data_IF_803933549816
#
_entry.id   IF_803933549816
#
_cell.length_a   1.000
_cell.length_b   1.000
_cell.length_c   1.000
_cell.angle_alpha   90.00
_cell.angle_beta   90.00
_cell.angle_gamma   90.00
#
_symmetry.space_group_name_H-M   'P 1'
#
loop_
_entity.id
_entity.type
_entity.pdbx_description
1 polymer ?
#
# COMPACT_ATOMS: atom_id res chain seq x y z
N UNK A 1 27.34 37.38 -94.88
CA UNK A 1 27.50 38.28 -94.16
C UNK A 1 26.64 37.70 -92.89
N UNK A 2 27.83 36.62 -92.43
CA UNK A 2 26.96 35.96 -91.78
C UNK A 2 26.64 36.75 -90.10
N UNK A 3 25.09 36.99 -89.67
CA UNK A 3 24.48 37.10 -88.79
C UNK A 3 24.65 36.22 -87.60
N UNK A 4 25.37 36.92 -86.57
CA UNK A 4 26.01 35.78 -85.53
C UNK A 4 24.52 36.06 -84.92
N UNK A 5 23.54 35.29 -84.56
CA UNK A 5 22.56 35.41 -83.49
C UNK A 5 23.09 34.65 -81.98
N UNK A 6 23.93 35.08 -81.45
CA UNK A 6 23.83 34.83 -80.51
C UNK A 6 22.37 34.49 -79.94
N UNK A 7 22.46 33.08 -79.79
CA UNK A 7 20.86 32.66 -79.34
C UNK A 7 21.51 32.73 -77.07
N UNK A 8 21.41 34.10 -76.90
CA UNK A 8 20.98 33.98 -75.32
C UNK A 8 20.33 32.53 -74.64
N UNK A 9 20.96 31.57 -74.48
CA UNK A 9 20.17 31.12 -73.56
C UNK A 9 19.96 31.58 -72.20
N UNK A 10 18.96 31.44 -72.32
CA UNK A 10 17.87 31.85 -70.95
C UNK A 10 18.53 31.22 -69.99
N UNK A 11 19.64 31.31 -69.11
CA UNK A 11 19.90 30.25 -67.87
C UNK A 11 18.88 30.61 -67.00
N UNK A 12 18.00 29.41 -67.32
CA UNK A 12 16.57 28.91 -66.31
C UNK A 12 17.01 28.41 -65.00
N UNK A 13 17.55 29.56 -64.13
CA UNK A 13 17.73 29.87 -62.76
C UNK A 13 16.76 28.82 -62.38
N UNK A 14 16.96 27.16 -62.50
CA UNK A 14 16.30 25.83 -61.50
C UNK A 14 16.55 26.99 -60.01
N UNK A 15 15.72 27.49 -59.63
CA UNK A 15 15.47 27.55 -58.01
C UNK A 15 15.39 26.42 -57.47
N UNK A 16 16.78 26.18 -57.49
CA UNK A 16 16.36 24.74 -56.35
C UNK A 16 15.13 25.08 -55.10
N UNK A 17 14.16 24.79 -54.91
CA UNK A 17 13.20 24.59 -54.07
C UNK A 17 13.70 23.66 -53.13
N UNK A 18 14.56 24.89 -51.92
CA UNK A 18 15.07 23.68 -51.09
C UNK A 18 13.54 23.54 -50.20
N UNK A 19 13.21 22.55 -50.21
CA UNK A 19 12.74 21.60 -50.07
C UNK A 19 12.92 22.10 -48.39
N UNK A 20 12.18 22.92 -47.69
CA UNK A 20 12.46 23.31 -46.40
C UNK A 20 11.96 21.98 -45.80
N UNK A 21 13.24 20.70 -45.68
CA UNK A 21 12.93 19.29 -44.59
C UNK A 21 12.42 19.96 -43.43
N UNK A 22 10.58 19.76 -43.43
CA UNK A 22 10.46 20.41 -42.18
C UNK A 22 10.52 19.44 -41.19
N UNK A 23 11.46 19.90 -40.30
CA UNK A 23 11.70 19.07 -39.16
C UNK A 23 10.76 18.42 -38.22
N UNK A 24 10.51 16.95 -39.13
CA UNK A 24 9.84 16.42 -38.52
C UNK A 24 10.25 16.52 -37.35
N UNK A 25 9.70 16.78 -36.21
CA UNK A 25 9.76 17.04 -34.69
C UNK A 25 8.76 15.79 -34.47
N UNK A 26 9.34 14.21 -34.82
CA UNK A 26 8.98 13.22 -34.44
C UNK A 26 8.84 12.99 -33.11
N UNK A 27 7.79 13.79 -32.13
CA UNK A 27 8.16 13.22 -30.88
C UNK A 27 7.87 12.22 -30.60
N UNK A 28 9.36 11.91 -30.35
CA UNK A 28 9.83 10.27 -29.58
C UNK A 28 8.84 9.87 -28.57
N UNK A 29 7.58 9.12 -29.18
CA UNK A 29 7.04 8.65 -28.01
C UNK A 29 7.61 8.32 -26.80
N UNK A 30 8.99 6.95 -27.31
CA UNK A 30 9.84 6.28 -26.63
C UNK A 30 10.12 6.45 -25.47
N UNK A 31 9.98 7.59 -24.90
CA UNK A 31 11.00 8.08 -23.72
C UNK A 31 9.49 8.41 -22.43
N UNK A 32 8.42 8.94 -23.10
CA UNK A 32 7.19 9.04 -23.02
C UNK A 32 6.55 7.57 -22.33
N UNK A 33 6.04 6.67 -22.97
CA UNK A 33 6.28 5.29 -22.81
C UNK A 33 6.90 4.55 -21.74
N UNK A 34 8.27 4.68 -21.88
CA UNK A 34 9.02 3.85 -21.07
C UNK A 34 8.71 4.48 -19.44
N UNK A 35 8.71 5.54 -19.43
CA UNK A 35 8.46 6.59 -18.20
C UNK A 35 6.84 6.25 -17.79
N UNK A 36 6.03 5.94 -18.66
CA UNK A 36 4.29 4.96 -18.26
C UNK A 36 4.61 3.86 -17.84
N UNK A 37 5.75 2.90 -18.29
CA UNK A 37 5.81 1.44 -18.35
C UNK A 37 6.46 1.31 -16.75
N UNK A 38 7.26 1.78 -16.76
CA UNK A 38 8.25 1.52 -15.56
C UNK A 38 6.84 2.49 -14.12
N UNK A 39 6.35 3.69 -14.57
CA UNK A 39 5.63 4.10 -13.25
C UNK A 39 4.42 2.75 -12.99
N UNK A 40 3.86 2.10 -14.03
CA UNK A 40 2.57 1.25 -14.11
C UNK A 40 3.31 -0.04 -13.59
N UNK A 41 4.37 -0.60 -13.70
CA UNK A 41 5.34 -1.44 -12.80
C UNK A 41 5.55 -1.03 -11.31
N UNK A 42 6.18 0.23 -11.39
CA UNK A 42 6.32 0.38 -9.96
C UNK A 42 4.88 0.25 -8.87
N UNK A 43 4.08 0.96 -9.56
CA UNK A 43 2.40 1.15 -8.69
C UNK A 43 1.94 -0.36 -8.61
N UNK A 44 2.29 -1.39 -10.18
CA UNK A 44 1.81 -2.67 -9.95
C UNK A 44 2.91 -3.18 -8.81
N UNK A 45 4.50 -3.11 -8.31
CA UNK A 45 4.79 -4.06 -7.47
C UNK A 45 4.01 -3.30 -5.77
N UNK A 46 4.42 -1.84 -5.64
CA UNK A 46 4.05 -1.16 -4.71
C UNK A 46 2.09 -1.33 -4.18
N UNK A 47 1.75 -2.00 -5.06
CA UNK A 47 -0.11 -1.71 -4.75
C UNK A 47 -0.13 -2.93 -3.54
N UNK A 48 0.21 -4.56 -3.93
CA UNK A 48 0.22 -5.71 -2.85
C UNK A 48 1.08 -5.14 -1.55
N UNK A 49 1.97 -4.21 -1.67
CA UNK A 49 2.52 -3.53 -0.41
C UNK A 49 2.04 -2.53 0.38
N UNK A 50 0.73 -2.27 -0.63
CA UNK A 50 0.01 -1.23 0.42
C UNK A 50 -1.47 -2.00 0.65
N UNK A 51 -1.33 -3.08 0.96
CA UNK A 51 -2.10 -4.23 1.00
C UNK A 51 -2.00 -4.27 2.67
N UNK A 52 -2.55 -3.37 3.76
CA UNK A 52 -2.06 -3.14 5.03
C UNK A 52 -3.54 -3.70 5.85
N UNK A 53 -3.35 -4.55 6.15
CA UNK A 53 -4.07 -4.98 6.83
C UNK A 53 -5.38 -5.95 6.71
N UNK A 54 -5.52 -7.22 7.12
CA UNK A 54 -7.01 -8.22 6.42
C UNK A 54 -8.01 -7.19 7.51
N UNK A 55 -8.78 -7.01 6.42
CA UNK A 55 -10.48 -6.16 6.83
C UNK A 55 -10.65 -7.27 8.21
N UNK A 56 -11.04 -6.95 9.20
CA UNK A 56 -11.55 -7.78 10.50
C UNK A 56 -12.99 -6.94 10.80
N UNK A 57 -13.71 -7.25 10.66
CA UNK A 57 -15.07 -6.95 11.52
C UNK A 57 -14.84 -7.01 12.86
N UNK A 58 -14.49 -5.99 13.58
CA UNK A 58 -14.84 -5.65 15.25
C UNK A 58 -16.04 -5.72 15.67
N UNK A 59 -16.09 -6.63 16.55
CA UNK A 59 -17.42 -6.64 17.38
C UNK A 59 -17.82 -5.03 18.16
N UNK A 60 -18.88 -4.65 18.26
CA UNK A 60 -19.52 -3.40 18.24
C UNK A 60 -19.68 -3.45 20.03
N UNK A 61 -19.27 -2.47 20.32
CA UNK A 61 -19.20 -2.26 22.07
C UNK A 61 -19.73 -0.61 22.42
N UNK A 62 -20.24 -0.69 23.42
CA UNK A 62 -20.53 0.77 24.17
C UNK A 62 -19.33 1.55 24.88
N UNK A 63 -17.76 0.78 24.73
CA UNK A 63 -16.73 1.11 25.05
C UNK A 63 -16.12 2.28 24.60
N UNK A 64 -15.61 3.28 26.16
CA UNK A 64 -15.04 4.46 25.33
C UNK A 64 -13.79 4.48 24.15
N UNK A 65 -13.40 4.67 23.54
CA UNK A 65 -12.31 5.26 23.09
C UNK A 65 -11.28 5.01 23.75
N UNK A 66 -10.40 3.91 23.52
CA UNK A 66 -9.34 3.91 24.37
C UNK A 66 -7.67 5.14 23.88
N UNK A 67 -7.45 5.29 25.40
CA UNK A 67 -6.48 6.78 25.11
C UNK A 67 -5.00 6.06 24.16
N UNK A 68 -5.04 7.28 23.18
CA UNK A 68 -3.77 7.29 21.71
C UNK A 68 -2.71 7.24 22.80
N UNK A 69 -1.65 6.24 22.81
CA UNK A 69 -0.31 6.48 23.17
C UNK A 69 0.60 6.92 22.01
N UNK A 70 1.62 8.12 22.53
CA UNK A 70 2.36 8.66 21.31
C UNK A 70 3.43 7.28 19.92
N UNK A 71 3.20 6.49 20.77
CA UNK A 71 3.43 5.07 20.28
C UNK A 71 2.41 4.44 19.49
N UNK A 72 3.00 3.83 18.05
CA UNK A 72 2.15 2.82 17.03
C UNK A 72 1.54 1.77 18.25
N UNK A 73 0.23 1.59 18.37
CA UNK A 73 0.22 0.54 19.08
C UNK A 73 0.46 -0.91 18.65
N UNK A 74 1.32 -1.69 19.99
CA UNK A 74 1.30 -3.30 19.42
C UNK A 74 0.02 -3.84 19.05
N UNK A 75 -0.40 -3.95 18.08
CA UNK A 75 -1.97 -5.12 17.98
C UNK A 75 -1.11 -6.48 17.92
N UNK A 76 -2.18 -7.25 18.35
CA UNK A 76 -2.35 -8.91 18.04
C UNK A 76 -4.09 -8.20 17.26
N UNK A 77 -4.01 -9.57 16.24
CA UNK A 77 -4.89 -9.49 15.23
C UNK A 77 -5.55 -11.11 15.60
N UNK A 78 -6.72 -11.34 15.74
CA UNK A 78 -7.62 -12.74 15.54
C UNK A 78 -8.15 -12.49 14.34
N UNK A 79 -8.38 -13.23 13.06
CA UNK A 79 -9.08 -12.84 11.99
C UNK A 79 -9.97 -13.95 12.03
N UNK A 80 -11.47 -13.68 10.73
CA UNK A 80 -12.50 -14.41 11.02
C UNK A 80 -11.68 -15.84 10.49
N UNK A 81 -11.38 -16.44 10.32
CA UNK A 81 -10.49 -17.75 10.09
C UNK A 81 -9.86 -18.33 11.30
N UNK A 82 -9.51 -17.23 11.94
CA UNK A 82 -8.74 -17.93 13.52
C UNK A 82 -7.33 -17.76 13.31
N UNK A 83 -6.63 -16.73 12.29
CA UNK A 83 -5.34 -16.93 11.84
C UNK A 83 -4.82 -15.33 13.04
N UNK A 84 -3.56 -15.83 13.81
CA UNK A 84 -3.20 -14.77 14.32
C UNK A 84 -2.52 -13.95 13.39
N UNK A 85 -2.30 -12.78 13.64
CA UNK A 85 -1.49 -11.53 13.33
C UNK A 85 -0.89 -10.95 14.12
N UNK A 86 0.44 -10.10 13.91
CA UNK A 86 0.93 -9.26 15.31
C UNK A 86 1.16 -8.38 13.92
N UNK A 87 0.69 -7.03 14.13
CA UNK A 87 0.13 -5.66 13.09
C UNK A 87 -0.04 -6.40 11.82
N UNK A 88 0.76 -6.73 10.86
CA UNK A 88 0.34 -7.54 9.58
C UNK A 88 1.41 -8.73 9.57
N UNK A 89 2.01 -9.09 10.21
CA UNK A 89 2.93 -10.62 10.06
C UNK A 89 1.78 -11.65 10.36
N UNK A 90 1.44 -12.92 9.91
CA UNK A 90 0.85 -13.76 10.50
C UNK A 90 2.13 -14.90 10.75
N UNK A 91 0.97 -15.41 12.35
CA UNK A 91 1.98 -15.91 13.59
C UNK A 91 1.28 -17.19 13.94
N UNK A 92 1.94 -17.89 14.23
CA UNK A 92 1.53 -19.13 14.56
C UNK A 92 1.49 -18.79 16.48
N UNK A 93 0.45 -19.52 16.64
CA UNK A 93 0.22 -19.25 18.10
C UNK A 93 1.53 -19.69 18.76
N UNK A 94 2.31 -20.74 18.91
CA UNK A 94 3.48 -20.93 19.13
C UNK A 94 4.68 -19.93 19.26
N UNK A 95 4.70 -19.32 18.47
CA UNK A 95 5.87 -17.93 17.86
C UNK A 95 5.15 -16.76 18.52
N UNK A 96 4.01 -16.82 18.72
CA UNK A 96 3.25 -15.24 19.08
C UNK A 96 3.79 -14.60 20.21
N UNK A 97 4.17 -15.69 21.44
CA UNK A 97 4.72 -15.09 22.62
C UNK A 97 5.91 -14.50 22.53
N UNK A 98 7.04 -15.41 21.82
CA UNK A 98 8.48 -15.28 21.30
C UNK A 98 8.38 -13.76 20.81
N UNK A 99 7.99 -13.78 19.52
CA UNK A 99 7.83 -12.64 18.65
C UNK A 99 7.62 -11.07 19.70
N UNK A 100 6.30 -11.32 20.51
CA UNK A 100 5.63 -10.20 21.31
C UNK A 100 7.06 -9.96 21.95
N UNK A 101 7.51 -10.87 22.75
CA UNK A 101 8.32 -10.35 24.10
C UNK A 101 9.75 -9.78 22.99
N UNK A 102 10.21 -10.20 22.13
CA UNK A 102 11.45 -9.40 21.38
C UNK A 102 10.79 -8.07 21.01
N UNK A 103 9.38 -7.54 20.02
CA UNK A 103 9.63 -6.59 20.16
C UNK A 103 9.01 -5.63 21.03
N UNK A 104 8.78 -6.16 22.12
CA UNK A 104 8.48 -5.72 23.40
C UNK A 104 9.43 -4.62 24.27
N UNK A 105 10.66 -5.69 24.03
CA UNK A 105 11.81 -5.22 25.01
C UNK A 105 12.64 -3.91 23.47
N UNK A 106 11.75 -3.89 22.93
CA UNK A 106 12.78 -2.33 22.18
C UNK A 106 11.60 -1.31 22.35
N UNK A 107 10.57 -1.76 22.58
CA UNK A 107 9.27 -0.46 23.24
C UNK A 107 8.83 -0.20 24.75
N UNK A 108 8.94 1.16 24.52
CA UNK A 108 8.47 1.69 25.99
C UNK A 108 7.23 1.14 26.61
N UNK A 109 6.03 1.35 26.03
CA UNK A 109 5.09 0.89 26.44
C UNK A 109 4.74 -1.25 26.54
N UNK A 110 4.31 -1.59 27.48
CA UNK A 110 4.09 -2.91 27.33
C UNK A 110 2.60 -3.29 27.05
N UNK A 111 2.25 -2.29 26.46
CA UNK A 111 0.66 -2.22 25.73
C UNK A 111 0.15 -3.12 24.96
N UNK A 112 -0.51 -4.16 24.76
CA UNK A 112 -0.96 -4.92 23.39
C UNK A 112 -2.62 -4.69 23.71
N UNK A 113 -2.81 -4.33 21.85
CA UNK A 113 -3.76 -4.43 21.57
C UNK A 113 -4.57 -5.21 21.07
N UNK A 114 -5.75 -6.24 21.73
CA UNK A 114 -6.29 -7.03 21.10
C UNK A 114 -7.03 -6.70 19.90
N UNK A 115 -7.26 -7.26 18.68
CA UNK A 115 -7.92 -7.04 18.17
C UNK A 115 -8.86 -8.26 17.48
N UNK A 116 -10.26 -8.88 17.67
CA UNK A 116 -10.54 -9.84 17.45
C UNK A 116 -11.64 -10.12 16.68
N UNK A 117 -11.77 -10.36 15.39
CA UNK A 117 -12.79 -10.30 14.27
C UNK A 117 -14.61 -11.19 15.12
N UNK A 118 -15.19 -10.39 14.58
CA UNK A 118 -16.58 -10.61 15.84
C UNK A 118 -17.08 -12.02 15.08
N UNK A 119 -16.81 -12.57 14.07
CA UNK A 119 -17.34 -13.87 13.91
C UNK A 119 -16.54 -14.70 14.58
N UNK A 120 -15.22 -14.64 15.50
CA UNK A 120 -14.49 -15.38 16.04
C UNK A 120 -15.66 -15.94 17.05
N UNK A 121 -15.99 -16.37 18.04
CA UNK A 121 -16.36 -17.17 18.97
C UNK A 121 -15.34 -16.43 20.10
N UNK A 122 -16.31 -16.83 21.59
CA UNK A 122 -15.23 -16.36 22.56
C UNK A 122 -13.70 -17.04 23.43
N UNK A 123 -14.16 -18.11 23.00
CA UNK A 123 -13.11 -19.52 23.46
C UNK A 123 -12.07 -18.94 22.55
N UNK A 124 -12.02 -18.44 21.41
CA UNK A 124 -10.80 -18.19 20.72
C UNK A 124 -9.93 -17.11 20.98
N UNK A 125 -10.77 -15.71 21.35
CA UNK A 125 -10.37 -14.57 21.94
C UNK A 125 -9.99 -14.74 23.14
N UNK A 126 -10.51 -15.90 24.17
CA UNK A 126 -10.21 -16.31 25.64
C UNK A 126 -8.80 -16.86 25.55
N UNK A 127 -8.78 -17.78 24.47
CA UNK A 127 -7.36 -18.91 24.44
C UNK A 127 -6.27 -17.56 23.94
N UNK A 128 -6.63 -16.50 22.75
CA UNK A 128 -5.03 -15.90 22.49
C UNK A 128 -5.11 -14.91 23.87
N UNK A 129 -5.99 -14.55 24.87
CA UNK A 129 -5.64 -13.59 25.48
C UNK A 129 -5.19 -14.48 27.11
N UNK A 130 -5.18 -15.38 27.28
CA UNK A 130 -4.26 -16.29 27.90
C UNK A 130 -2.84 -16.72 27.36
N UNK A 131 -2.88 -16.88 26.11
CA UNK A 131 -1.49 -17.22 25.85
C UNK A 131 -0.76 -16.10 26.02
N UNK A 132 -1.37 -14.47 25.91
CA UNK A 132 -0.53 -12.86 26.16
C UNK A 132 -0.35 -12.93 27.71
N UNK A 133 -1.24 -13.57 28.43
CA UNK A 133 -1.19 -13.49 29.69
C UNK A 133 -0.16 -14.28 30.16
N UNK A 134 -0.34 -15.79 29.72
CA UNK A 134 0.98 -16.40 30.47
C UNK A 134 2.42 -15.92 29.91
N UNK A 135 2.32 -15.37 28.72
CA UNK A 135 3.84 -14.60 28.18
C UNK A 135 4.34 -13.51 29.23
N UNK A 136 3.41 -12.95 30.01
CA UNK A 136 4.07 -11.90 30.90
C UNK A 136 3.32 -10.72 30.52
N UNK A 137 2.49 -10.41 29.76
CA UNK A 137 1.64 -9.34 28.81
C UNK A 137 -0.17 -8.74 29.82
N UNK A 138 0.04 -8.10 31.23
CA UNK A 138 -0.91 -8.13 31.89
C UNK A 138 -1.89 -6.63 31.12
N UNK A 139 -1.05 -6.32 30.50
CA UNK A 139 -1.64 -5.00 30.05
C UNK A 139 -2.05 -5.22 28.36
N UNK A 140 -3.42 -5.91 27.88
CA UNK A 140 -4.19 -6.18 27.10
C UNK A 140 -5.07 -5.22 26.75
N UNK A 141 -5.20 -4.67 26.50
CA UNK A 141 -6.61 -3.94 25.70
C UNK A 141 -7.36 -4.68 24.79
N UNK A 142 -8.80 -4.95 24.65
CA UNK A 142 -9.36 -5.20 23.74
C UNK A 142 -10.24 -4.04 22.79
N UNK A 143 -10.15 -4.16 21.63
CA UNK A 143 -10.03 -3.19 20.35
C UNK A 143 -11.65 -3.77 20.15
N UNK A 144 -12.96 -2.73 20.09
CA UNK A 144 -13.93 -2.79 19.37
C UNK A 144 -14.22 -1.76 18.85
N UNK A 145 -15.21 -2.05 17.59
CA UNK A 145 -15.36 -0.75 16.89
C UNK A 145 -16.63 0.19 17.90
N UNK A 146 -16.99 1.21 17.90
CA UNK A 146 -17.77 1.79 18.65
C UNK A 146 -19.02 1.83 18.14
N UNK A 147 -20.29 1.05 18.39
CA UNK A 147 -21.87 0.77 18.12
C UNK A 147 -22.09 2.16 17.14
N UNK A 148 -22.25 2.19 16.09
CA UNK A 148 -22.84 3.35 15.53
C UNK A 148 -25.18 3.08 16.06
N UNK A 149 -24.99 4.91 16.15
CA UNK A 149 -26.41 4.84 16.83
C UNK A 149 -27.16 3.90 15.47
N UNK A 150 -27.66 3.60 16.08
CA UNK A 150 -29.27 2.77 14.79
C UNK A 150 -28.58 1.57 14.78
N UNK A 151 -28.16 0.74 14.88
CA UNK A 151 -27.51 -0.67 14.32
C UNK A 151 -28.14 -1.69 15.65
N UNK A 152 -29.41 -1.26 16.63
CA UNK A 152 -29.93 -2.17 17.22
C UNK A 152 -30.78 -3.13 16.75
N UNK A 153 -30.35 -3.85 16.27
CA UNK A 153 -31.51 -4.75 15.83
C UNK A 153 -30.97 -6.49 16.64
#
# INVERSE_FOLDING_TARGET
MAANVIKKQGSGSRRRRHSRAQPMSEINVTPFVDVMLVLLIIFMVAAPLMTVGVPVELPETSANALPVDDEEPLTVTLTAEGVIMIQNTETGADELVAKLQAIAAERRSDRIYLRADGANNWDAVAKVMGLLNSGGFSNIGLVTDVARPGSGG
#
